data_IF_591984411117
#
_entry.id   IF_591984411117
#
_cell.length_a   1.000
_cell.length_b   1.000
_cell.length_c   1.000
_cell.angle_alpha   90.00
_cell.angle_beta   90.00
_cell.angle_gamma   90.00
#
_symmetry.space_group_name_H-M   'P 1'
#
loop_
_entity.id
_entity.type
_entity.pdbx_description
1 polymer ?
#
# COMPACT_ATOMS: atom_id res chain seq x y z
N UNK A 1 -9.03 -5.54 0.81
CA UNK A 1 -7.78 -5.05 0.47
C UNK A 1 -7.11 -5.63 2.87
N UNK A 2 -5.66 -5.26 2.61
CA UNK A 2 -5.20 -5.74 3.62
C UNK A 2 -4.65 -4.25 4.66
N UNK A 3 -5.04 -3.99 5.35
CA UNK A 3 -4.33 -2.76 6.27
C UNK A 3 -3.61 -3.43 6.61
N UNK A 4 -2.45 -2.51 6.99
CA UNK A 4 -1.24 -3.03 7.75
C UNK A 4 -0.08 -1.96 8.56
N UNK A 5 -0.77 -1.50 10.11
CA UNK A 5 0.00 -0.82 10.98
C UNK A 5 0.16 -1.22 12.24
N UNK A 6 0.89 -1.01 12.90
CA UNK A 6 1.59 -1.58 14.21
C UNK A 6 0.60 -0.81 15.77
N UNK A 7 0.46 1.25 15.03
CA UNK A 7 -0.34 1.63 15.78
C UNK A 7 -1.54 0.87 15.59
N UNK A 8 -2.62 0.59 16.95
CA UNK A 8 -4.00 -0.26 16.71
C UNK A 8 -5.01 1.10 16.77
N UNK A 9 -4.96 2.15 17.04
CA UNK A 9 -5.96 3.11 16.46
C UNK A 9 -5.88 3.44 14.78
N UNK A 10 -4.28 3.58 14.50
CA UNK A 10 -4.53 4.06 13.48
C UNK A 10 -5.21 2.93 12.14
N UNK A 11 -4.68 1.90 12.21
CA UNK A 11 -5.02 1.03 12.45
C UNK A 11 -7.19 0.90 12.00
N UNK A 12 -7.32 0.76 13.26
CA UNK A 12 -8.41 0.40 13.61
C UNK A 12 -9.39 2.22 12.45
N UNK A 13 -8.78 3.26 13.10
CA UNK A 13 -9.11 4.20 11.72
C UNK A 13 -9.43 4.23 10.32
N UNK A 14 -8.15 3.38 9.38
CA UNK A 14 -8.08 3.44 8.33
C UNK A 14 -9.07 2.05 7.69
N UNK A 15 -9.56 1.04 8.87
CA UNK A 15 -10.10 -0.20 8.49
C UNK A 15 -11.35 0.51 8.20
N UNK A 16 -11.77 1.05 9.21
CA UNK A 16 -13.50 1.40 9.51
C UNK A 16 -13.71 2.35 8.26
N UNK A 17 -12.47 3.24 8.30
CA UNK A 17 -13.26 4.10 6.58
C UNK A 17 -13.44 3.36 5.51
N UNK A 18 -12.42 2.45 5.55
CA UNK A 18 -12.43 1.31 4.45
C UNK A 18 -13.99 1.12 4.14
N UNK A 19 -13.85 -0.14 5.18
CA UNK A 19 -15.08 -0.53 5.12
C UNK A 19 -16.29 -0.07 4.77
N UNK A 20 -16.49 1.19 5.69
CA UNK A 20 -17.55 1.97 5.27
C UNK A 20 -18.28 3.14 3.74
N UNK A 21 -16.73 2.67 3.07
CA UNK A 21 -16.77 2.96 1.95
C UNK A 21 -17.16 1.63 1.20
N UNK A 22 -17.39 0.48 1.47
CA UNK A 22 -17.67 -0.66 1.08
C UNK A 22 -16.77 -1.70 0.33
N UNK A 23 -15.16 -1.39 0.69
CA UNK A 23 -14.25 -2.21 0.76
C UNK A 23 -14.48 -3.35 1.88
N UNK A 24 -13.93 -4.86 1.51
CA UNK A 24 -13.53 -5.98 2.14
C UNK A 24 -12.36 -5.70 2.77
N UNK A 25 -12.46 -5.41 4.30
CA UNK A 25 -11.29 -5.64 4.99
C UNK A 25 -10.21 -6.05 5.96
N UNK A 26 -9.80 -6.69 5.65
CA UNK A 26 -8.57 -7.80 6.84
C UNK A 26 -7.21 -6.64 7.64
N UNK A 27 -6.91 -7.07 8.78
CA UNK A 27 -5.92 -6.04 9.15
C UNK A 27 -4.59 -7.06 9.62
N UNK A 28 -3.39 -6.46 9.30
CA UNK A 28 -2.38 -7.12 10.19
C UNK A 28 -1.39 -6.07 10.82
N UNK A 29 -0.87 -6.39 12.07
CA UNK A 29 -0.38 -5.74 12.97
C UNK A 29 1.50 -5.56 12.39
N UNK A 30 2.12 -6.15 11.69
CA UNK A 30 3.30 -5.46 11.18
C UNK A 30 3.17 -6.01 10.14
N UNK A 31 4.76 -5.92 9.52
CA UNK A 31 4.80 -6.34 8.22
C UNK A 31 4.61 -8.17 7.97
N UNK A 32 5.41 -8.74 9.15
CA UNK A 32 5.84 -10.31 9.00
C UNK A 32 4.58 -10.53 9.14
N UNK A 33 3.20 -10.25 9.92
CA UNK A 33 1.67 -10.63 10.01
C UNK A 33 1.10 -10.46 8.51
N UNK A 34 1.93 -9.36 7.91
CA UNK A 34 1.56 -8.95 6.31
C UNK A 34 1.71 -10.29 5.83
N UNK A 35 2.58 -10.81 5.60
CA UNK A 35 3.59 -11.76 4.75
C UNK A 35 3.20 -12.90 5.08
N UNK A 36 2.56 -13.53 6.18
CA UNK A 36 1.69 -14.58 6.74
C UNK A 36 0.64 -14.29 6.34
N UNK A 37 0.02 -13.58 6.12
CA UNK A 37 -1.60 -13.48 5.72
C UNK A 37 -1.94 -13.48 4.44
N UNK A 38 -0.84 -12.48 3.85
CA UNK A 38 -1.50 -11.99 2.35
C UNK A 38 -1.82 -12.79 1.16
N UNK A 39 -1.43 -13.77 1.44
CA UNK A 39 -1.44 -14.95 0.24
C UNK A 39 -2.75 -15.22 0.59
N UNK A 40 -3.17 -16.13 1.49
CA UNK A 40 -4.96 -16.42 1.74
C UNK A 40 -5.88 -15.39 1.73
N UNK A 41 -5.55 -14.26 2.07
CA UNK A 41 -6.21 -13.08 2.24
C UNK A 41 -6.61 -12.00 0.17
N UNK A 42 -5.32 -12.62 -0.39
CA UNK A 42 -5.36 -11.81 -2.15
C UNK A 42 -6.24 -10.39 -1.66
N UNK A 43 -5.39 -9.66 -1.43
CA UNK A 43 -6.17 -8.41 -1.44
C UNK A 43 -5.98 -7.70 -2.39
N UNK A 44 -6.29 -6.56 -3.56
CA UNK A 44 -6.00 -5.92 -4.52
C UNK A 44 -5.22 -4.43 -4.30
N UNK A 45 -5.33 -4.62 -3.13
CA UNK A 45 -4.73 -3.12 -2.23
C UNK A 45 -3.88 -3.56 -1.07
N UNK A 46 -3.35 -3.27 -0.83
CA UNK A 46 -2.31 -3.06 0.78
C UNK A 46 -1.93 -1.40 1.26
N UNK A 47 -2.37 -1.56 2.27
CA UNK A 47 -2.11 0.19 2.92
C UNK A 47 -0.95 -0.59 4.15
N UNK A 48 -0.02 0.07 3.90
CA UNK A 48 1.16 -0.61 4.62
C UNK A 48 2.17 0.83 5.49
N UNK A 49 2.16 0.92 7.16
CA UNK A 49 2.65 1.78 7.68
C UNK A 49 4.25 1.77 7.18
N UNK A 50 5.44 2.52 7.27
CA UNK A 50 6.71 2.41 6.93
C UNK A 50 7.07 1.96 7.95
N UNK A 51 7.36 2.58 9.37
CA UNK A 51 7.60 2.29 10.61
C UNK A 51 6.68 1.70 11.47
N UNK A 52 7.28 0.27 11.33
CA UNK A 52 6.78 -0.82 12.11
C UNK A 52 8.28 -1.38 12.89
N UNK A 53 8.07 -2.28 13.84
CA UNK A 53 8.94 -3.31 14.71
C UNK A 53 9.31 -4.37 13.63
N UNK A 54 10.13 -4.97 14.23
CA UNK A 54 10.79 -6.48 13.14
C UNK A 54 11.38 -6.35 11.87
N UNK A 55 9.71 -5.89 10.81
CA UNK A 55 10.01 -5.84 9.82
C UNK A 55 9.36 -4.29 8.99
N UNK A 56 10.02 -3.33 8.76
CA UNK A 56 9.36 -2.34 8.29
C UNK A 56 8.62 -2.62 6.79
N UNK A 57 8.27 -1.79 6.68
CA UNK A 57 6.87 -1.18 4.92
C UNK A 57 7.80 -1.45 3.99
N UNK A 58 9.36 -0.71 4.40
CA UNK A 58 10.25 -0.66 3.14
C UNK A 58 10.29 -2.43 2.82
N UNK A 59 10.95 -3.18 4.15
CA UNK A 59 11.42 -4.23 3.41
C UNK A 59 9.90 -4.99 3.04
N UNK A 60 8.90 -4.77 3.97
CA UNK A 60 7.98 -5.73 3.36
C UNK A 60 7.18 -5.24 2.25
N UNK A 61 7.15 -4.15 1.56
CA UNK A 61 6.93 -3.81 0.04
C UNK A 61 7.85 -4.09 -0.62
N UNK A 62 9.25 -4.38 -0.10
CA UNK A 62 10.20 -5.27 -1.27
C UNK A 62 10.02 -6.69 -1.33
N UNK A 63 9.69 -7.48 -0.42
CA UNK A 63 9.08 -8.52 -0.25
C UNK A 63 7.79 -9.23 -1.17
N UNK A 64 7.05 -7.88 -0.95
CA UNK A 64 5.90 -8.71 -1.64
C UNK A 64 5.94 -8.31 -3.30
N UNK A 65 6.97 -7.23 -3.94
CA UNK A 65 7.45 -7.51 -4.85
C UNK A 65 7.90 -8.93 -5.99
N UNK A 66 8.84 -9.18 -4.74
CA UNK A 66 9.86 -10.16 -5.10
C UNK A 66 9.15 -11.22 -5.57
N UNK A 67 7.46 -11.39 -4.52
CA UNK A 67 7.21 -12.84 -5.12
C UNK A 67 6.27 -12.87 -6.12
N UNK A 68 6.44 -13.72 -6.92
CA UNK A 68 5.38 -13.63 -7.69
C UNK A 68 3.83 -13.88 -7.26
N UNK A 69 3.36 -14.38 -6.13
CA UNK A 69 2.17 -14.54 -6.06
C UNK A 69 1.39 -13.16 -5.37
N UNK A 70 3.03 -12.36 -5.29
CA UNK A 70 2.04 -11.20 -4.62
C UNK A 70 2.46 -9.99 -5.39
N UNK A 71 3.33 -9.82 -6.35
CA UNK A 71 4.19 -9.03 -7.23
C UNK A 71 2.70 -7.64 -7.68
N UNK A 72 1.88 -8.55 -8.36
CA UNK A 72 0.83 -7.39 -8.83
C UNK A 72 -0.16 -6.45 -8.40
N UNK A 73 -0.05 -6.90 -6.28
CA UNK A 73 -0.48 -6.11 -5.06
C UNK A 73 -0.05 -4.68 -5.45
N UNK A 74 -1.78 -4.21 -5.53
CA UNK A 74 -0.99 -2.35 -5.08
C UNK A 74 -0.65 -2.04 -3.83
N UNK A 75 0.00 -1.72 -3.74
CA UNK A 75 0.68 -0.83 -2.53
C UNK A 75 0.88 0.62 -2.42
N UNK A 76 0.14 1.17 -1.37
CA UNK A 76 -0.06 2.44 -0.68
C UNK A 76 0.80 2.53 0.65
N UNK A 77 2.20 3.32 0.31
CA UNK A 77 3.27 3.49 1.68
C UNK A 77 2.41 4.47 2.28
N UNK A 78 2.28 4.31 4.14
CA UNK A 78 2.07 5.59 4.85
C UNK A 78 3.18 5.76 5.52
N UNK A 79 3.26 6.77 5.60
CA UNK A 79 4.59 7.82 6.04
C UNK A 79 4.29 8.45 7.17
N UNK A 80 4.91 8.91 8.15
CA UNK A 80 5.06 10.52 8.69
C UNK A 80 5.83 11.59 7.99
N UNK A 81 6.87 10.94 7.02
CA UNK A 81 7.10 12.22 6.20
C UNK A 81 7.18 11.30 4.78
N UNK A 82 7.44 12.25 4.29
CA UNK A 82 7.87 11.87 2.66
C UNK A 82 8.43 12.71 1.82
N UNK A 83 9.88 12.47 2.04
CA UNK A 83 11.09 13.38 1.16
C UNK A 83 11.30 12.80 -0.14
N UNK A 84 11.63 13.44 -0.97
CA UNK A 84 12.47 13.15 -2.33
C UNK A 84 13.30 11.69 -1.95
N UNK A 85 14.03 11.44 -0.75
CA UNK A 85 14.79 10.37 -1.24
C UNK A 85 13.70 8.97 -0.80
N UNK A 86 12.77 9.48 0.05
CA UNK A 86 11.80 7.92 0.42
C UNK A 86 11.04 8.35 -0.79
N UNK A 87 10.41 8.71 -1.62
CA UNK A 87 9.79 8.56 -2.70
C UNK A 87 10.66 8.06 -3.57
N UNK A 88 12.03 8.39 -3.78
CA UNK A 88 12.88 7.36 -5.12
C UNK A 88 12.71 6.24 -4.82
N UNK A 89 13.14 6.08 -3.28
CA UNK A 89 13.09 4.77 -2.88
C UNK A 89 11.96 4.01 -3.38
N UNK A 90 10.64 4.33 -3.11
CA UNK A 90 9.44 3.85 -3.28
C UNK A 90 9.65 3.72 -4.94
N UNK A 91 9.61 4.52 -5.40
CA UNK A 91 9.70 3.67 -6.86
C UNK A 91 10.66 3.11 -7.62
N UNK A 92 11.58 2.93 -6.69
CA UNK A 92 12.65 1.61 -7.01
C UNK A 92 12.00 0.25 -6.40
N UNK A 93 11.29 0.66 -5.50
CA UNK A 93 10.89 -0.84 -4.92
C UNK A 93 9.59 -0.91 -5.74
N UNK A 94 9.02 -0.25 -6.37
CA UNK A 94 7.82 -0.23 -7.10
C UNK A 94 6.22 -0.72 -6.09
N UNK A 95 6.72 1.04 -5.20
CA UNK A 95 4.88 0.94 -4.56
C UNK A 95 4.12 2.20 -5.65
N UNK A 96 2.96 1.60 -5.32
CA UNK A 96 2.12 2.75 -6.29
C UNK A 96 1.57 3.71 -5.85
N UNK A 97 1.60 4.07 -4.35
CA UNK A 97 1.03 5.44 -4.10
C UNK A 97 2.03 6.08 -3.08
N UNK A 98 1.96 7.21 -2.09
CA UNK A 98 2.58 7.39 -0.92
C UNK A 98 1.26 8.34 -0.76
N UNK A 99 1.15 8.10 0.97
CA UNK A 99 0.25 8.86 1.73
C UNK A 99 0.80 9.77 3.33
N UNK A 100 0.76 11.04 3.33
CA UNK A 100 1.62 11.52 4.68
C UNK A 100 1.15 11.61 5.49
N UNK A 101 1.29 11.11 6.82
CA UNK A 101 0.57 11.25 8.35
C UNK A 101 0.77 12.51 8.79
N UNK A 102 -0.34 13.38 9.29
CA UNK A 102 -1.78 13.18 8.99
C UNK A 102 -1.87 13.38 7.34
N UNK A 103 -2.96 12.13 7.39
CA UNK A 103 -3.69 12.08 5.75
C UNK A 103 -5.27 12.23 6.27
N UNK A 104 -6.07 12.96 5.18
CA UNK A 104 -6.98 13.39 4.96
C UNK A 104 -7.72 11.80 4.49
N UNK A 105 -8.81 11.50 5.42
CA UNK A 105 -9.40 9.93 5.15
C UNK A 105 -9.89 9.88 3.90
N UNK A 106 -10.79 10.94 2.90
CA UNK A 106 -11.43 11.21 1.78
C UNK A 106 -9.98 11.26 0.86
N UNK A 107 -8.73 11.49 1.20
CA UNK A 107 -7.85 11.32 -0.06
C UNK A 107 -7.51 10.17 0.01
N UNK A 108 -7.51 9.11 1.11
CA UNK A 108 -6.69 7.79 1.28
C UNK A 108 -8.00 6.86 0.54
N UNK A 109 -9.47 7.11 0.68
CA UNK A 109 -10.16 6.51 -0.26
C UNK A 109 -10.05 6.67 -1.49
N UNK A 110 -9.83 8.25 -1.68
CA UNK A 110 -9.99 8.17 -3.52
C UNK A 110 -8.75 7.30 -3.96
N UNK A 111 -7.25 7.43 -3.31
CA UNK A 111 -6.07 7.16 -3.71
C UNK A 111 -6.25 5.21 -4.33
N UNK A 112 -7.28 4.67 -2.65
CA UNK A 112 -6.83 3.55 -2.63
C UNK A 112 -8.06 2.52 -4.36
N UNK A 113 -9.16 3.25 -4.14
CA UNK A 113 -10.44 3.23 -4.70
C UNK A 113 -9.77 2.98 -6.12
N UNK A 114 -8.82 4.36 -6.85
CA UNK A 114 -8.31 4.15 -7.59
C UNK A 114 -6.83 2.88 -8.17
N UNK A 115 -6.37 2.49 -6.76
CA UNK A 115 -5.84 1.25 -7.24
C UNK A 115 -6.23 0.43 -7.31
N UNK A 116 -7.86 0.40 -6.60
CA UNK A 116 -8.24 -1.03 -6.85
C UNK A 116 -8.94 -1.27 -7.92
N UNK A 117 -9.39 -0.08 -8.99
CA UNK A 117 -10.06 -0.19 -10.14
C UNK A 117 -9.00 -0.36 -11.28
N UNK A 118 -7.55 -0.59 -11.02
CA UNK A 118 -6.95 -0.91 -12.03
C UNK A 118 -6.56 -2.09 -12.50
N UNK A 119 -6.31 -2.75 -13.80
CA UNK A 119 -5.93 -4.28 -13.78
C UNK A 119 -4.09 -4.10 -13.45
N UNK A 120 -4.05 -5.06 -13.80
CA UNK A 120 -2.75 -5.09 -13.57
C UNK A 120 -1.71 -4.92 -14.81
N UNK A 121 -2.21 -5.16 -15.73
CA UNK A 121 -1.79 -5.13 -17.25
C UNK A 121 -1.88 -3.79 -17.73
N UNK A 122 -2.63 -2.67 -16.94
CA UNK A 122 -2.71 -1.27 -16.89
C UNK A 122 -1.12 -0.89 -16.28
N UNK A 123 -1.16 -1.77 -15.05
CA UNK A 123 -0.03 -1.01 -14.83
C UNK A 123 1.35 -0.71 -15.04
N UNK A 124 1.17 -2.27 -16.17
CA UNK A 124 3.04 -2.72 -16.93
C UNK A 124 2.93 -1.30 -18.21
N UNK A 125 1.33 -1.30 -18.66
CA UNK A 125 1.00 -0.39 -19.89
C UNK A 125 1.57 1.08 -19.06
N UNK A 126 1.67 1.57 -17.94
CA UNK A 126 1.80 2.92 -17.35
C UNK A 126 2.96 2.63 -17.45
N UNK A 127 3.71 1.91 -16.84
CA UNK A 127 5.32 1.85 -16.23
C UNK A 127 6.32 2.04 -17.86
N UNK A 128 5.83 1.93 -18.71
CA UNK A 128 5.93 1.60 -20.61
C UNK A 128 5.85 3.48 -20.74
N UNK A 129 5.03 3.81 -20.39
CA UNK A 129 4.57 5.35 -20.71
C UNK A 129 5.11 6.50 -20.09
N UNK A 130 5.41 6.38 -18.93
CA UNK A 130 5.31 7.25 -17.99
C UNK A 130 5.89 8.25 -17.98
N UNK A 131 5.61 7.93 -17.14
CA UNK A 131 5.53 8.48 -17.11
C UNK A 131 5.18 8.73 -16.40
N UNK A 132 5.23 8.75 -16.33
CA UNK A 132 4.29 8.88 -15.89
C UNK A 132 4.27 9.42 -15.95
N UNK A 133 4.46 9.70 -15.84
CA UNK A 133 3.50 10.42 -15.33
C UNK A 133 4.13 10.88 -14.71
N UNK A 134 3.91 10.74 -14.96
CA UNK A 134 3.14 11.08 -13.97
C UNK A 134 3.18 11.37 -13.36
N UNK A 135 3.15 10.98 -14.23
CA UNK A 135 3.12 10.99 -13.91
C UNK A 135 2.69 11.31 -13.72
N UNK A 136 3.25 11.15 -13.83
CA UNK A 136 3.07 11.42 -13.91
C UNK A 136 2.41 11.75 -13.59
#
# INVERSE_FOLDING_TARGET
>A
MLVVDDDEVIRQLIAVNLTLEGFDVATAVDGQDCLDKVTAIDPDVITLDIMMPRLDGWMTASLLRRNPDTSTIKVVLITARAQEDDKKRGRQIGVDAYLTKPFDPGEMIRVVRALAAREPADQTAEDTAEGRPEQA
#
